data_IF_532150639616
#
_entry.id   IF_532150639616
#
_cell.length_a   1.000
_cell.length_b   1.000
_cell.length_c   1.000
_cell.angle_alpha   90.00
_cell.angle_beta   90.00
_cell.angle_gamma   90.00
#
_symmetry.space_group_name_H-M   'P 1'
#
loop_
_entity.id
_entity.type
_entity.pdbx_description
1 polymer ?
#
# COMPACT_ATOMS: atom_id res chain seq x y z
N UNK A 1 -31.52 -43.32 18.64
CA UNK A 1 -30.55 -41.92 18.83
C UNK A 1 -31.41 -40.96 19.12
N UNK A 2 -30.81 -40.49 20.60
CA UNK A 2 -31.02 -39.14 21.20
C UNK A 2 -30.33 -37.97 20.47
N UNK A 3 -31.21 -37.47 19.94
CA UNK A 3 -30.73 -36.04 18.85
C UNK A 3 -30.06 -34.58 20.40
N UNK A 4 -28.90 -34.79 20.58
CA UNK A 4 -28.55 -34.26 21.99
C UNK A 4 -29.03 -32.77 21.61
N UNK A 5 -29.94 -32.31 21.95
CA UNK A 5 -30.23 -30.86 21.63
C UNK A 5 -29.17 -29.78 22.38
N UNK A 6 -28.81 -30.15 23.28
CA UNK A 6 -27.67 -28.93 23.44
C UNK A 6 -26.10 -28.87 23.03
N UNK A 7 -25.72 -30.44 22.10
CA UNK A 7 -24.70 -30.30 21.20
C UNK A 7 -25.56 -29.53 20.09
N UNK A 8 -26.44 -29.54 19.46
CA UNK A 8 -27.12 -28.95 18.28
C UNK A 8 -27.25 -27.06 18.59
N UNK A 9 -27.47 -27.65 19.71
CA UNK A 9 -27.81 -25.45 20.38
C UNK A 9 -25.93 -24.67 19.74
N UNK A 10 -24.85 -25.93 20.96
CA UNK A 10 -23.98 -25.38 20.58
C UNK A 10 -23.04 -25.23 19.60
N UNK A 11 -23.83 -26.03 18.73
CA UNK A 11 -23.06 -25.99 16.90
C UNK A 11 -23.58 -24.75 16.32
N UNK A 12 -25.09 -24.69 16.66
CA UNK A 12 -25.76 -22.85 16.20
C UNK A 12 -25.29 -21.81 16.45
N UNK A 13 -24.97 -21.75 17.86
CA UNK A 13 -24.40 -20.68 18.74
C UNK A 13 -22.63 -20.39 18.06
N UNK A 14 -22.19 -21.37 18.29
CA UNK A 14 -20.85 -21.56 17.69
C UNK A 14 -20.85 -21.28 15.81
N UNK A 15 -21.83 -21.49 15.24
CA UNK A 15 -21.89 -21.46 13.93
C UNK A 15 -21.90 -19.67 13.74
N UNK A 16 -23.26 -19.19 14.64
CA UNK A 16 -23.85 -17.77 14.47
C UNK A 16 -22.72 -16.84 14.84
N UNK A 17 -21.88 -16.91 16.06
CA UNK A 17 -20.65 -16.16 16.60
C UNK A 17 -19.63 -16.20 15.66
N UNK A 18 -19.22 -17.55 14.43
CA UNK A 18 -18.80 -17.24 13.61
C UNK A 18 -18.69 -16.55 12.17
N UNK A 19 -20.29 -16.17 12.06
CA UNK A 19 -20.63 -15.96 11.12
C UNK A 19 -20.69 -14.17 11.80
N UNK A 20 -21.08 -13.40 12.37
CA UNK A 20 -20.54 -12.62 13.08
C UNK A 20 -19.08 -12.05 13.07
N UNK A 21 -18.52 -12.19 13.85
CA UNK A 21 -16.88 -12.30 13.75
C UNK A 21 -16.40 -11.99 11.68
N UNK A 22 -17.18 -13.18 11.22
CA UNK A 22 -16.75 -12.64 10.07
C UNK A 22 -17.61 -11.61 8.99
N UNK A 23 -18.47 -11.53 9.36
CA UNK A 23 -19.22 -10.40 8.76
C UNK A 23 -18.74 -8.62 9.29
N UNK A 24 -17.58 -8.94 10.93
CA UNK A 24 -17.56 -7.53 11.31
C UNK A 24 -16.01 -7.42 10.75
N UNK A 25 -15.55 -8.45 10.81
CA UNK A 25 -14.03 -8.67 9.47
C UNK A 25 -14.03 -8.23 8.04
N UNK A 26 -15.00 -8.76 7.93
CA UNK A 26 -15.53 -8.25 6.34
C UNK A 26 -15.64 -6.45 5.90
N UNK A 27 -16.19 -6.00 7.01
CA UNK A 27 -17.13 -4.51 7.21
C UNK A 27 -15.76 -3.64 7.45
N UNK A 28 -14.85 -4.40 8.41
CA UNK A 28 -13.39 -2.94 8.86
C UNK A 28 -12.62 -3.69 7.69
N UNK A 29 -12.57 -4.53 6.99
CA UNK A 29 -11.44 -5.00 5.71
C UNK A 29 -12.05 -3.44 5.09
N UNK A 30 -13.28 -3.36 4.54
CA UNK A 30 -13.88 -2.67 4.05
C UNK A 30 -13.68 -1.08 4.05
N UNK A 31 -13.75 -0.78 5.44
CA UNK A 31 -13.37 0.80 5.88
C UNK A 31 -11.77 0.93 6.16
N UNK A 32 -10.99 -0.08 5.91
CA UNK A 32 -9.55 0.03 6.07
C UNK A 32 -8.66 -0.01 4.87
N UNK A 33 -9.69 -0.37 3.35
CA UNK A 33 -9.29 0.15 2.28
C UNK A 33 -8.67 1.39 1.92
N UNK A 34 -7.48 1.34 1.60
CA UNK A 34 -7.03 2.90 1.46
C UNK A 34 -7.23 3.29 -0.18
N UNK A 35 -7.69 4.79 -0.49
CA UNK A 35 -7.40 4.92 -2.07
C UNK A 35 -6.42 5.49 -1.81
N UNK A 36 -5.41 4.77 -3.58
CA UNK A 36 -4.12 5.11 -3.35
C UNK A 36 -4.34 6.18 -4.82
N UNK A 37 -4.03 7.25 -5.11
CA UNK A 37 -3.56 7.59 -6.67
C UNK A 37 -2.21 8.11 -6.72
N UNK A 38 -1.76 8.60 -8.11
CA UNK A 38 -0.41 8.59 -8.61
C UNK A 38 -0.43 9.11 -9.97
N UNK A 39 0.68 9.81 -10.27
CA UNK A 39 1.15 9.61 -11.68
C UNK A 39 2.48 8.98 -11.77
N UNK A 40 2.83 8.66 -13.24
CA UNK A 40 3.68 7.68 -13.71
C UNK A 40 4.25 9.27 -15.01
N UNK A 41 5.74 9.70 -14.33
CA UNK A 41 6.66 10.50 -15.38
C UNK A 41 7.63 9.52 -16.15
N UNK A 42 7.88 9.75 -17.36
CA UNK A 42 9.27 9.33 -18.03
C UNK A 42 9.91 10.30 -17.92
N UNK A 43 11.33 10.02 -17.39
CA UNK A 43 12.41 10.71 -17.15
C UNK A 43 13.00 10.40 -18.52
N UNK A 44 14.33 11.65 -18.85
CA UNK A 44 15.60 11.62 -20.01
C UNK A 44 16.11 10.12 -19.89
N UNK A 45 16.40 9.37 -19.21
CA UNK A 45 16.78 8.28 -19.04
C UNK A 45 16.39 7.11 -18.79
N UNK A 46 15.30 6.60 -19.40
CA UNK A 46 14.56 5.66 -19.79
C UNK A 46 13.57 5.14 -17.85
N UNK A 47 14.24 6.37 -17.04
CA UNK A 47 13.42 5.67 -15.57
C UNK A 47 12.27 6.31 -15.90
N UNK A 48 11.73 5.46 -14.99
CA UNK A 48 9.95 6.16 -14.60
C UNK A 48 10.05 6.77 -13.19
N UNK A 49 9.67 8.31 -12.65
CA UNK A 49 9.37 8.91 -11.86
C UNK A 49 7.92 8.49 -10.95
N UNK A 50 7.83 7.65 -9.87
CA UNK A 50 6.67 7.82 -9.72
C UNK A 50 6.34 8.48 -8.69
N UNK A 51 5.46 9.26 -8.60
CA UNK A 51 4.50 9.57 -7.24
C UNK A 51 3.01 9.20 -6.92
N UNK A 52 3.23 8.72 -5.72
CA UNK A 52 1.82 7.94 -5.39
C UNK A 52 1.69 8.39 -3.98
N UNK A 53 0.67 9.06 -4.17
CA UNK A 53 -0.39 9.90 -3.31
C UNK A 53 -1.45 8.56 -2.11
N UNK A 54 -1.65 8.34 -0.55
CA UNK A 54 -2.11 7.65 -0.23
C UNK A 54 -3.13 8.40 0.76
N UNK A 55 -4.31 8.22 0.76
CA UNK A 55 -5.04 9.17 1.35
C UNK A 55 -5.81 8.38 2.76
N UNK A 56 -5.88 9.34 3.60
CA UNK A 56 -6.29 8.52 4.67
C UNK A 56 -7.98 7.89 5.02
N UNK A 57 -7.36 6.34 5.22
CA UNK A 57 -9.20 5.96 5.73
C UNK A 57 -9.66 6.08 7.00
N UNK A 58 -10.84 5.44 7.34
CA UNK A 58 -11.59 5.59 8.09
C UNK A 58 -10.73 4.83 8.98
N UNK A 59 -9.52 3.50 9.07
CA UNK A 59 -8.77 3.23 9.93
C UNK A 59 -7.26 3.74 9.65
N UNK A 60 -6.56 3.74 11.03
CA UNK A 60 -5.37 4.17 10.35
C UNK A 60 -4.30 3.22 9.63
N UNK A 61 -3.76 3.73 8.65
CA UNK A 61 -2.88 2.66 7.54
C UNK A 61 -1.29 3.24 7.90
N UNK A 62 -0.54 1.66 7.55
CA UNK A 62 0.83 2.08 7.39
C UNK A 62 1.44 1.67 6.09
N UNK A 63 2.48 2.76 6.07
CA UNK A 63 3.10 2.10 4.51
C UNK A 63 4.00 1.77 4.95
N UNK A 64 4.63 0.52 4.73
CA UNK A 64 5.48 -0.45 5.12
C UNK A 64 7.09 -0.23 4.19
N UNK A 65 6.94 -0.37 2.75
CA UNK A 65 7.63 -0.30 1.64
C UNK A 65 7.07 -0.33 0.43
N UNK A 66 7.85 -0.33 -0.39
CA UNK A 66 7.89 -0.32 -1.99
C UNK A 66 8.83 -1.68 -2.18
N UNK A 67 8.59 -2.81 -3.12
CA UNK A 67 9.33 -3.69 -3.48
C UNK A 67 9.35 -3.41 -5.23
N UNK A 68 10.20 -3.67 -5.90
CA UNK A 68 10.25 -4.01 -7.18
C UNK A 68 10.70 -5.34 -7.90
N UNK A 69 10.08 -6.25 -8.83
CA UNK A 69 10.25 -7.43 -9.51
C UNK A 69 10.39 -7.18 -10.91
N UNK A 70 11.68 -7.31 -10.90
CA UNK A 70 12.36 -7.31 -12.49
C UNK A 70 12.35 -5.54 -12.99
N UNK A 71 12.89 -5.28 -11.62
CA UNK A 71 12.82 -3.66 -11.80
C UNK A 71 13.87 -2.69 -10.18
N UNK A 72 14.28 -2.31 -10.56
CA UNK A 72 15.04 -1.19 -9.66
C UNK A 72 14.51 -0.27 -9.18
N UNK A 73 14.35 -0.06 -7.82
CA UNK A 73 13.37 1.09 -7.19
C UNK A 73 14.59 2.33 -6.22
N UNK A 74 14.68 3.49 -6.40
CA UNK A 74 15.45 4.51 -5.92
C UNK A 74 14.79 5.54 -5.07
N UNK A 75 15.67 6.09 -4.51
CA UNK A 75 14.98 7.03 -3.22
C UNK A 75 14.60 8.32 -3.64
N UNK A 76 13.86 9.22 -4.32
CA UNK A 76 13.78 10.47 -4.56
C UNK A 76 14.75 11.64 -3.81
N UNK A 77 15.31 12.26 -4.41
CA UNK A 77 15.91 13.77 -3.99
C UNK A 77 15.67 14.94 -4.39
N UNK A 78 14.60 15.86 -3.53
CA UNK A 78 14.49 17.05 -4.84
C UNK A 78 15.92 18.24 -4.17
N UNK A 79 16.60 18.29 -5.38
CA UNK A 79 17.16 19.69 -4.80
C UNK A 79 16.92 20.87 -5.17
N UNK A 80 16.50 21.86 -4.36
CA UNK A 80 16.34 23.44 -5.13
C UNK A 80 17.50 24.35 -4.64
N UNK A 81 17.24 24.35 -6.26
CA UNK A 81 18.39 25.75 -6.58
C UNK A 81 18.24 26.97 -6.33
N UNK A 82 19.42 27.90 -5.82
CA UNK A 82 18.48 29.31 -5.33
C UNK A 82 18.50 29.74 -6.79
N UNK A 83 17.49 29.93 -7.01
CA UNK A 83 16.72 30.00 -8.50
C UNK A 83 15.54 29.63 -8.82
N UNK A 84 14.42 29.07 -7.79
CA UNK A 84 13.31 28.54 -8.10
C UNK A 84 12.93 27.54 -9.04
N UNK A 85 14.33 26.81 -9.43
CA UNK A 85 14.38 25.14 -10.07
C UNK A 85 14.45 24.07 -9.35
N UNK A 86 13.40 23.54 -9.21
CA UNK A 86 13.32 22.17 -8.08
C UNK A 86 14.04 21.26 -9.51
N UNK A 87 15.32 20.44 -8.92
CA UNK A 87 15.82 19.27 -9.91
C UNK A 87 15.61 18.16 -8.89
N UNK A 88 15.37 16.56 -9.66
CA UNK A 88 14.76 15.61 -9.06
C UNK A 88 16.08 14.82 -9.56
N UNK A 89 16.86 14.05 -8.61
CA UNK A 89 17.96 13.76 -8.68
C UNK A 89 17.99 12.40 -7.78
N UNK A 90 18.10 11.46 -7.95
CA UNK A 90 18.46 10.04 -7.38
C UNK A 90 19.50 10.17 -5.89
N UNK A 91 18.26 9.81 -4.54
CA UNK A 91 19.29 9.76 -3.45
C UNK A 91 19.90 8.46 -3.07
N UNK A 92 21.27 8.28 -3.45
CA UNK A 92 21.55 7.23 -3.29
C UNK A 92 21.91 6.29 -5.02
N UNK A 93 21.56 4.97 -4.50
CA UNK A 93 21.44 4.26 -5.71
C UNK A 93 20.34 3.21 -5.75
N UNK A 94 20.62 2.30 -6.85
CA UNK A 94 19.43 1.32 -7.27
C UNK A 94 19.11 0.24 -6.23
N UNK A 95 17.92 0.21 -5.47
CA UNK A 95 17.40 -1.03 -5.00
C UNK A 95 16.64 -1.98 -4.96
N UNK A 96 16.31 -2.92 -4.35
CA UNK A 96 15.20 -3.80 -4.72
C UNK A 96 14.13 -3.69 -3.78
N UNK A 97 14.06 -2.69 -2.74
CA UNK A 97 12.95 -1.95 -1.91
C UNK A 97 14.16 -1.18 -1.14
N UNK A 98 12.42 -0.29 -1.12
CA UNK A 98 13.12 1.16 0.02
C UNK A 98 12.37 1.02 1.43
N UNK A 99 13.23 1.20 2.36
CA UNK A 99 12.42 1.08 3.50
C UNK A 99 12.16 2.32 4.14
N UNK A 100 10.95 2.08 4.92
CA UNK A 100 10.68 3.39 5.98
C UNK A 100 9.02 3.24 6.20
N UNK A 101 8.79 2.84 7.30
CA UNK A 101 6.99 2.75 7.53
C UNK A 101 7.01 4.35 7.42
N UNK A 102 5.82 4.52 6.71
CA UNK A 102 5.25 6.04 6.95
C UNK A 102 3.37 5.61 7.31
N UNK A 103 3.44 6.41 8.74
CA UNK A 103 2.08 6.11 9.16
C UNK A 103 1.28 7.44 8.71
N UNK A 104 -0.16 6.93 7.92
CA UNK A 104 -1.04 7.99 7.62
C UNK A 104 -2.43 7.56 8.73
N UNK A 105 -1.97 8.84 8.93
CA UNK A 105 -3.47 9.08 10.00
C UNK A 105 -4.42 8.95 9.44
N UNK A 106 -5.45 8.32 10.72
CA UNK A 106 -7.06 8.03 9.73
C UNK A 106 -7.72 9.37 9.30
N UNK A 107 -8.93 9.25 8.33
CA UNK A 107 -9.80 10.52 7.99
C UNK A 107 -10.52 11.50 8.94
N UNK A 108 -10.63 10.91 10.24
CA UNK A 108 -11.52 11.67 11.37
C UNK A 108 -10.04 13.05 12.01
N UNK A 109 -8.93 12.27 11.27
CA UNK A 109 -7.66 13.09 12.31
C UNK A 109 -6.96 13.70 11.15
N UNK A 110 -6.94 13.60 10.05
CA UNK A 110 -6.19 14.24 9.03
C UNK A 110 -7.16 13.96 7.48
N UNK A 111 -7.71 14.72 6.85
CA UNK A 111 -7.96 14.26 5.81
C UNK A 111 -6.52 14.82 4.05
N UNK A 112 -5.30 15.49 4.67
CA UNK A 112 -4.42 15.65 3.94
C UNK A 112 -3.26 13.76 3.57
N UNK A 113 -3.85 13.50 2.14
CA UNK A 113 -3.00 12.90 1.71
C UNK A 113 -1.47 12.67 1.85
N UNK A 114 -0.94 11.70 1.70
CA UNK A 114 0.64 10.96 1.96
C UNK A 114 1.23 10.93 0.91
N UNK A 115 2.16 11.59 0.41
CA UNK A 115 2.72 11.32 -0.86
C UNK A 115 4.33 11.07 -0.83
N UNK A 116 4.44 10.07 -1.55
CA UNK A 116 6.00 9.46 -1.73
C UNK A 116 6.24 9.49 -3.10
N UNK A 117 7.42 9.92 -3.65
CA UNK A 117 8.08 10.26 -4.85
C UNK A 117 9.63 9.06 -4.32
N UNK A 118 9.54 8.18 -5.86
CA UNK A 118 10.50 7.58 -6.09
C UNK A 118 10.85 7.05 -7.12
N UNK A 119 11.95 6.51 -8.04
CA UNK A 119 12.68 6.28 -9.06
C UNK A 119 12.14 4.93 -9.28
N UNK A 120 11.88 4.51 -10.37
CA UNK A 120 12.28 3.35 -11.05
C UNK A 120 12.40 2.61 -12.24
N UNK A 121 13.56 1.82 -12.37
CA UNK A 121 13.93 1.44 -13.51
C UNK A 121 13.51 -0.03 -13.71
N UNK A 122 12.81 0.16 -15.27
CA UNK A 122 12.17 -1.28 -15.41
C UNK A 122 13.48 -2.31 -16.35
N UNK A 123 13.57 -3.38 -15.95
CA UNK A 123 14.18 -4.51 -16.60
C UNK A 123 13.71 -4.68 -17.65
N UNK A 124 12.79 -5.37 -17.84
CA UNK A 124 11.83 -6.32 -18.50
C UNK A 124 10.54 -5.42 -18.74
N UNK A 125 10.32 -6.08 -20.02
CA UNK A 125 8.56 -6.06 -19.80
C UNK A 125 7.03 -6.41 -19.03
N UNK A 126 7.92 -7.54 -18.26
CA UNK A 126 7.00 -7.80 -16.84
C UNK A 126 7.47 -7.52 -15.84
N UNK A 127 8.02 -6.31 -15.68
CA UNK A 127 8.26 -5.38 -14.69
C UNK A 127 6.90 -5.00 -13.79
N UNK A 128 7.49 -4.80 -12.09
CA UNK A 128 6.10 -4.59 -11.37
C UNK A 128 6.60 -4.05 -10.12
N UNK A 129 5.90 -2.77 -9.55
CA UNK A 129 6.41 -2.46 -8.20
C UNK A 129 5.38 -2.95 -7.70
N UNK A 130 5.61 -3.52 -5.92
CA UNK A 130 4.59 -4.01 -4.86
C UNK A 130 4.98 -2.79 -4.00
N UNK A 131 3.54 -2.05 -4.10
CA UNK A 131 3.69 -1.78 -2.65
C UNK A 131 2.85 -1.72 -1.58
N UNK A 132 3.30 -2.30 -0.58
CA UNK A 132 2.59 -2.91 0.58
C UNK A 132 2.15 -1.70 1.63
N UNK A 133 0.87 -2.07 2.41
CA UNK A 133 0.66 -1.07 3.63
C UNK A 133 -0.04 -2.10 4.61
N UNK A 134 0.38 -2.12 5.54
CA UNK A 134 -0.41 -2.78 6.76
C UNK A 134 -1.35 -1.60 7.73
N UNK A 135 -2.76 -2.34 7.60
CA UNK A 135 -3.60 -1.63 8.42
C UNK A 135 -3.62 -2.61 9.58
N UNK A 136 -4.34 -2.36 10.95
CA UNK A 136 -4.43 -2.58 11.79
C UNK A 136 -6.21 -2.54 12.30
N UNK A 137 -6.51 -3.81 12.20
CA UNK A 137 -8.05 -3.99 12.24
C UNK A 137 -8.57 -4.79 13.60
N UNK A 138 -9.05 -4.43 14.72
CA UNK A 138 -9.20 -5.34 16.31
C UNK A 138 -7.80 -5.88 16.24
N UNK A 139 -6.38 -5.23 16.12
CA UNK A 139 -4.98 -5.60 16.50
C UNK A 139 -4.69 -6.50 15.18
N UNK A 140 -5.27 -7.09 14.53
CA UNK A 140 -5.10 -7.80 13.27
C UNK A 140 -4.61 -7.49 12.22
N UNK A 141 -3.39 -7.48 11.71
CA UNK A 141 -2.77 -7.23 10.82
C UNK A 141 -3.14 -7.17 9.49
N UNK A 142 -4.01 -6.31 8.65
CA UNK A 142 -3.94 -6.70 7.15
C UNK A 142 -3.17 -6.00 6.51
N UNK A 143 -2.55 -6.60 5.72
CA UNK A 143 -1.48 -6.60 4.79
C UNK A 143 -1.96 -6.31 3.16
N UNK A 144 -2.16 -5.47 2.58
CA UNK A 144 -2.14 -5.10 1.17
C UNK A 144 -1.30 -4.87 0.33
N UNK A 145 -1.33 -6.09 -0.64
CA UNK A 145 0.18 -6.11 -1.84
C UNK A 145 -0.65 -5.39 -2.83
N UNK A 146 -0.08 -4.43 -3.40
CA UNK A 146 -0.65 -3.36 -4.94
C UNK A 146 0.28 -3.27 -6.10
N UNK A 147 -0.01 -4.09 -6.86
CA UNK A 147 0.95 -4.64 -8.17
C UNK A 147 0.78 -3.50 -9.05
N UNK A 148 1.71 -2.88 -9.46
CA UNK A 148 1.61 -1.88 -10.47
C UNK A 148 2.40 -2.38 -11.47
N UNK A 149 1.99 -3.05 -12.72
CA UNK A 149 2.00 -2.99 -13.51
C UNK A 149 3.50 -2.15 -14.83
N UNK A 150 4.24 -2.10 -15.34
CA UNK A 150 4.72 -1.32 -15.78
C UNK A 150 4.93 -2.22 -17.03
N UNK A 151 4.42 -1.37 -18.12
CA UNK A 151 4.79 -1.61 -19.32
C UNK A 151 5.28 -0.82 -20.49
N UNK A 152 6.91 -0.95 -21.13
CA UNK A 152 7.61 -0.42 -21.92
C UNK A 152 6.78 -0.59 -23.03
N UNK A 153 6.15 0.78 -23.57
CA UNK A 153 6.15 0.39 -24.62
C UNK A 153 7.48 0.68 -25.93
N UNK A 154 7.63 -0.44 -26.54
CA UNK A 154 8.64 -0.58 -27.34
C UNK A 154 8.45 0.50 -28.63
#
# INVERSE_FOLDING_TARGET
MAFNVFEALTAISTAATGLLVFLQYKTQRALSAAYLDGSISRTRNDELLVRLKIHPAELPVQFIGISARKAEIAKFKSIYEPGGKAQFSLDGGWLESLPGPIDVAPSRVSTSPVEIWFFIKPRSTESSALISLHTRVMWIPVRYKIKLPITINT
#
